data_IF_914571459354
#
_entry.id   IF_914571459354
#
_cell.length_a   1.000
_cell.length_b   1.000
_cell.length_c   1.000
_cell.angle_alpha   90.00
_cell.angle_beta   90.00
_cell.angle_gamma   90.00
#
_symmetry.space_group_name_H-M   'P 1'
#
loop_
_entity.id
_entity.type
_entity.pdbx_description
1 polymer ?
#
# COMPACT_ATOMS: atom_id res chain seq x y z
N UNK A 1 -18.15 2.00 -1.20
CA UNK A 1 -17.50 0.87 -2.61
C UNK A 1 -16.16 1.71 -3.39
N UNK A 2 -15.08 0.84 -3.68
CA UNK A 2 -14.26 1.89 -4.39
C UNK A 2 -13.58 0.64 -5.87
N UNK A 3 -13.09 1.53 -6.78
CA UNK A 3 -12.91 0.93 -8.13
C UNK A 3 -11.26 0.99 -8.43
N UNK A 4 -10.60 0.08 -8.47
CA UNK A 4 -9.40 0.18 -9.42
C UNK A 4 -9.48 0.76 -10.69
N UNK A 5 -8.94 1.92 -11.16
CA UNK A 5 -8.78 2.83 -12.28
C UNK A 5 -6.97 2.53 -13.48
N UNK A 6 -6.19 1.86 -12.54
CA UNK A 6 -5.16 2.06 -13.76
C UNK A 6 -5.32 0.69 -14.67
N UNK A 7 -4.69 0.70 -15.40
CA UNK A 7 -4.20 -0.33 -16.65
C UNK A 7 -3.16 -0.85 -16.20
N UNK A 8 -2.88 -0.96 -15.49
CA UNK A 8 -1.50 -2.23 -14.60
C UNK A 8 -0.32 -1.70 -15.10
N UNK A 9 0.81 -2.27 -15.07
CA UNK A 9 1.90 -1.43 -15.15
C UNK A 9 2.67 -1.69 -16.74
N UNK A 10 3.73 -1.15 -17.51
CA UNK A 10 4.38 -1.18 -18.42
C UNK A 10 5.80 -0.84 -18.13
N UNK A 11 6.57 -2.03 -18.83
CA UNK A 11 8.09 -1.52 -18.88
C UNK A 11 8.84 -0.05 -19.39
N UNK A 12 9.29 0.87 -18.44
CA UNK A 12 9.76 1.97 -18.52
C UNK A 12 10.78 1.95 -19.50
N UNK A 13 10.56 2.60 -20.93
CA UNK A 13 11.97 2.49 -22.14
C UNK A 13 13.01 3.09 -21.73
N UNK A 14 13.86 3.07 -21.83
CA UNK A 14 15.57 3.02 -21.36
C UNK A 14 15.69 3.19 -19.90
N UNK A 15 15.01 2.63 -18.93
CA UNK A 15 15.35 2.41 -17.36
C UNK A 15 16.01 0.79 -17.56
N UNK A 16 16.26 0.89 -16.47
CA UNK A 16 16.81 -0.45 -15.52
C UNK A 16 15.93 -1.60 -15.31
N UNK A 17 14.87 -2.28 -16.41
CA UNK A 17 14.04 -3.04 -15.79
C UNK A 17 12.71 -2.14 -14.65
N UNK A 18 12.71 -0.85 -14.99
CA UNK A 18 11.62 0.24 -14.50
C UNK A 18 10.36 -0.29 -15.09
N UNK A 19 9.44 0.38 -13.94
CA UNK A 19 8.08 0.52 -14.90
C UNK A 19 7.39 1.71 -14.37
N UNK A 20 6.38 1.98 -15.30
CA UNK A 20 5.66 2.56 -15.57
C UNK A 20 4.09 2.50 -15.10
N UNK A 21 3.13 3.01 -14.44
CA UNK A 21 1.52 2.46 -14.99
C UNK A 21 0.92 3.40 -15.62
N UNK A 22 -0.23 2.64 -16.61
CA UNK A 22 -1.10 3.39 -18.03
C UNK A 22 -2.43 3.54 -17.26
N UNK A 23 -3.10 4.21 -17.51
CA UNK A 23 -4.78 3.97 -17.40
C UNK A 23 -5.12 5.63 -17.79
N UNK A 24 -4.90 6.49 -18.12
CA UNK A 24 -4.69 7.90 -17.79
C UNK A 24 -6.09 8.33 -19.02
N UNK A 25 -6.03 7.92 -20.60
CA UNK A 25 -6.47 7.61 -21.31
C UNK A 25 -8.26 7.60 -20.65
N UNK A 26 -8.73 8.39 -21.23
CA UNK A 26 -10.33 8.16 -20.99
C UNK A 26 -10.87 8.24 -19.61
N UNK A 27 -9.56 8.17 -18.39
CA UNK A 27 -9.88 8.46 -17.13
C UNK A 27 -11.06 9.25 -16.77
N UNK A 28 -11.09 10.38 -16.83
CA UNK A 28 -11.92 11.36 -16.38
C UNK A 28 -13.53 10.66 -16.85
N UNK A 29 -14.13 10.29 -17.66
CA UNK A 29 -15.10 9.72 -18.76
C UNK A 29 -15.13 8.02 -17.30
N UNK A 30 -14.38 7.51 -17.00
CA UNK A 30 -14.50 6.33 -16.52
C UNK A 30 -14.75 6.40 -15.02
N UNK A 31 -14.14 7.73 -14.23
CA UNK A 31 -14.79 8.07 -12.55
C UNK A 31 -15.94 8.15 -12.72
N UNK A 32 -16.42 9.23 -13.90
CA UNK A 32 -18.14 9.57 -13.87
C UNK A 32 -18.93 9.00 -13.77
N UNK A 33 -18.49 7.80 -14.81
CA UNK A 33 -19.52 6.32 -14.97
C UNK A 33 -19.42 5.72 -13.69
N UNK A 34 -18.47 5.44 -13.03
CA UNK A 34 -18.01 4.71 -11.88
C UNK A 34 -18.71 5.43 -10.42
N UNK A 35 -18.75 6.77 -10.68
CA UNK A 35 -19.40 7.82 -9.62
C UNK A 35 -21.17 7.45 -9.41
N UNK A 36 -21.63 7.72 -11.14
CA UNK A 36 -22.79 7.09 -11.11
C UNK A 36 -23.44 5.89 -10.70
N UNK A 37 -22.55 4.48 -10.77
CA UNK A 37 -22.17 3.38 -10.42
C UNK A 37 -22.38 2.71 -8.82
N UNK A 38 -21.48 3.90 -8.06
CA UNK A 38 -21.89 3.68 -6.44
C UNK A 38 -20.14 4.04 -5.79
N UNK A 39 -19.31 4.03 -6.92
CA UNK A 39 -17.80 4.15 -6.14
C UNK A 39 -17.99 5.08 -5.45
N UNK A 40 -17.30 5.75 -4.36
CA UNK A 40 -16.62 6.85 -4.00
C UNK A 40 -14.94 7.29 -3.82
N UNK A 41 -14.17 6.61 -3.89
CA UNK A 41 -13.08 6.14 -3.62
C UNK A 41 -12.51 5.18 -5.13
N UNK A 42 -10.94 5.63 -5.72
CA UNK A 42 -10.38 5.03 -6.66
C UNK A 42 -8.75 4.49 -6.31
N UNK A 43 -8.14 3.90 -6.31
CA UNK A 43 -7.08 3.47 -6.24
C UNK A 43 -6.27 3.36 -7.99
N UNK A 44 -5.22 3.14 -7.55
CA UNK A 44 -4.25 3.72 -8.70
C UNK A 44 -2.76 3.32 -8.15
N UNK A 45 -2.55 2.07 -8.47
CA UNK A 45 -1.18 1.71 -8.48
C UNK A 45 0.67 1.88 -8.73
N UNK A 46 1.22 2.20 -8.48
CA UNK A 46 2.56 2.35 -9.49
C UNK A 46 3.16 1.64 -8.86
N UNK A 47 4.49 1.11 -8.92
CA UNK A 47 5.69 0.54 -8.54
C UNK A 47 6.98 1.51 -8.70
N UNK A 48 7.77 1.61 -7.91
CA UNK A 48 9.28 1.62 -7.67
C UNK A 48 10.03 0.44 -7.27
N UNK A 49 11.00 0.24 -7.93
CA UNK A 49 12.22 -0.66 -7.77
C UNK A 49 12.89 -0.16 -6.74
N UNK A 50 13.40 -0.73 -5.68
CA UNK A 50 15.04 -0.53 -5.03
C UNK A 50 16.63 -1.69 -5.91
N UNK A 51 15.78 -2.93 -6.10
CA UNK A 51 16.89 -3.46 -7.36
C UNK A 51 17.02 -2.92 -8.32
N UNK A 52 18.48 -2.22 -8.50
CA UNK A 52 18.77 -1.99 -9.59
C UNK A 52 18.06 -0.32 -9.77
N UNK A 53 17.61 0.46 -9.07
CA UNK A 53 16.92 2.02 -8.52
C UNK A 53 16.53 2.07 -7.30
N UNK A 54 15.73 3.14 -7.19
CA UNK A 54 15.16 3.51 -8.45
C UNK A 54 15.77 4.70 -9.26
N UNK A 55 15.67 4.45 -10.51
CA UNK A 55 15.92 6.00 -11.24
C UNK A 55 15.33 7.30 -11.06
N UNK A 56 15.66 8.51 -11.03
CA UNK A 56 15.34 9.81 -10.86
C UNK A 56 14.11 9.88 -12.03
N UNK A 57 14.14 9.16 -13.46
CA UNK A 57 13.01 8.89 -13.92
C UNK A 57 11.90 7.79 -13.74
N UNK A 58 12.09 7.24 -13.55
CA UNK A 58 10.88 5.90 -12.70
C UNK A 58 9.87 7.13 -11.56
N UNK A 59 10.95 7.63 -10.52
CA UNK A 59 10.40 8.26 -9.82
C UNK A 59 9.40 9.15 -9.97
N UNK A 60 9.70 9.98 -11.01
CA UNK A 60 9.05 11.10 -11.56
C UNK A 60 7.97 10.55 -12.18
N UNK A 61 7.64 9.29 -12.75
CA UNK A 61 6.95 8.98 -14.03
C UNK A 61 6.38 8.35 -13.07
N UNK A 62 6.60 7.57 -11.80
CA UNK A 62 5.36 7.55 -10.61
C UNK A 62 4.89 8.46 -10.22
N UNK A 63 5.23 9.32 -9.75
CA UNK A 63 5.14 10.74 -8.77
C UNK A 63 3.74 10.97 -9.80
N UNK A 64 4.03 11.54 -11.17
CA UNK A 64 3.85 12.90 -12.06
C UNK A 64 2.26 12.08 -11.76
N UNK A 65 2.56 10.39 -12.52
CA UNK A 65 1.36 9.72 -13.00
C UNK A 65 0.06 9.29 -11.79
N UNK A 66 0.52 9.33 -11.05
CA UNK A 66 -0.20 9.68 -9.68
C UNK A 66 -1.10 10.67 -9.40
N UNK A 67 0.11 11.83 -9.60
CA UNK A 67 -0.85 12.81 -9.53
C UNK A 67 -1.80 13.65 -10.30
N UNK A 68 -1.33 13.35 -11.61
CA UNK A 68 -2.36 13.47 -12.54
C UNK A 68 -3.40 12.29 -12.26
N UNK A 69 -3.62 11.30 -11.78
CA UNK A 69 -4.68 10.64 -11.91
C UNK A 69 -5.82 10.92 -10.27
N UNK A 70 -4.88 11.11 -9.38
CA UNK A 70 -5.52 12.07 -8.26
C UNK A 70 -6.68 13.47 -8.61
N UNK A 71 -5.84 14.78 -9.23
CA UNK A 71 -6.74 15.62 -10.10
C UNK A 71 -7.69 15.14 -10.58
N UNK A 72 -7.39 14.08 -11.65
CA UNK A 72 -8.52 13.58 -12.45
C UNK A 72 -9.76 12.98 -11.77
N UNK A 73 -9.16 12.40 -10.69
CA UNK A 73 -10.24 11.33 -9.55
C UNK A 73 -11.06 12.23 -9.18
N UNK A 74 -10.35 13.72 -7.89
CA UNK A 74 -11.27 14.34 -7.49
C UNK A 74 -12.39 15.32 -8.33
N UNK A 75 -11.77 15.66 -9.25
CA UNK A 75 -12.94 16.65 -10.26
C UNK A 75 -13.95 15.93 -10.64
N UNK A 76 -13.56 14.58 -10.51
CA UNK A 76 -15.24 13.63 -10.85
C UNK A 76 -15.48 12.48 -9.79
N UNK A 77 -15.56 12.92 -8.48
CA UNK A 77 -15.96 13.07 -7.20
C UNK A 77 -15.20 12.01 -6.36
N UNK A 78 -14.48 11.32 -6.53
CA UNK A 78 -13.70 9.98 -6.50
C UNK A 78 -12.99 10.68 -5.35
N UNK A 79 -12.63 9.91 -4.46
CA UNK A 79 -11.67 10.15 -3.55
C UNK A 79 -10.06 8.89 -3.95
N UNK A 80 -9.05 9.55 -4.20
CA UNK A 80 -8.26 8.84 -4.86
C UNK A 80 -6.95 8.34 -3.23
N UNK A 81 -7.04 7.00 -3.71
CA UNK A 81 -5.53 6.50 -3.24
C UNK A 81 -4.68 6.46 -3.88
N UNK A 82 -3.89 6.96 -3.41
CA UNK A 82 -2.32 7.16 -3.76
C UNK A 82 -1.42 5.84 -3.18
N UNK A 83 -1.26 5.28 -4.65
CA UNK A 83 -0.57 4.17 -4.41
C UNK A 83 1.30 3.90 -4.97
N UNK A 84 1.74 4.51 -4.46
CA UNK A 84 3.78 4.49 -4.89
C UNK A 84 4.04 3.44 -3.93
N UNK A 85 4.41 1.83 -4.47
CA UNK A 85 4.19 0.93 -3.81
C UNK A 85 6.01 0.44 -4.36
N UNK A 86 6.68 0.74 -2.78
CA UNK A 86 8.24 0.51 -3.16
C UNK A 86 8.42 -0.86 -2.90
N UNK A 87 9.17 -1.56 -4.30
CA UNK A 87 9.08 -3.03 -4.00
C UNK A 87 9.55 -3.64 -2.79
N UNK A 88 9.50 -5.06 -2.46
CA UNK A 88 9.85 -5.71 -1.50
C UNK A 88 11.42 -6.28 -1.91
N UNK A 89 11.04 -6.69 -3.53
CA UNK A 89 12.48 -7.08 -4.03
C UNK A 89 14.21 -7.03 -3.12
N UNK A 90 14.92 -8.24 -3.18
CA UNK A 90 16.39 -7.62 -3.00
C UNK A 90 16.41 -7.87 -1.57
N UNK A 91 18.05 -7.56 -1.15
CA UNK A 91 18.82 -7.57 -0.36
C UNK A 91 19.10 -6.15 0.67
N UNK A 92 18.22 -5.26 0.26
CA UNK A 92 18.43 -3.86 0.62
C UNK A 92 18.40 -3.80 2.02
N UNK A 93 19.07 -3.13 3.05
CA UNK A 93 18.77 -2.56 4.39
C UNK A 93 17.41 -2.01 4.74
N UNK A 94 16.55 -1.52 5.90
CA UNK A 94 15.75 -0.50 6.18
C UNK A 94 16.18 0.52 5.98
N UNK A 95 17.37 0.98 6.40
CA UNK A 95 18.08 2.49 5.86
C UNK A 95 17.70 2.76 4.51
N UNK A 96 18.19 1.66 3.77
CA UNK A 96 17.58 2.17 2.16
C UNK A 96 16.54 2.64 1.46
N UNK A 97 15.67 1.37 2.46
CA UNK A 97 14.20 1.58 2.25
C UNK A 97 14.10 2.87 2.59
N UNK A 98 14.11 3.48 3.76
CA UNK A 98 13.49 4.82 4.37
C UNK A 98 14.38 5.79 3.10
N UNK A 99 15.42 5.80 2.56
CA UNK A 99 16.12 6.54 2.03
C UNK A 99 15.14 6.72 0.67
N UNK A 100 15.09 5.78 0.23
CA UNK A 100 14.38 5.53 -1.28
C UNK A 100 12.98 6.01 -0.97
N UNK A 101 12.12 5.74 0.24
CA UNK A 101 10.75 5.85 0.39
C UNK A 101 11.15 7.74 1.01
N UNK A 102 11.45 8.40 1.38
CA UNK A 102 11.72 9.28 1.83
C UNK A 102 12.06 10.78 0.08
N UNK A 103 12.79 10.06 -0.57
CA UNK A 103 12.59 10.29 -2.24
C UNK A 103 11.62 10.38 -2.43
N UNK A 104 11.15 8.85 -3.02
CA UNK A 104 9.43 8.81 -3.78
C UNK A 104 8.56 9.80 -2.99
N UNK A 105 8.21 9.62 -1.80
CA UNK A 105 7.00 10.70 -1.20
C UNK A 105 7.42 12.11 -1.34
N UNK A 106 8.74 12.44 -1.27
CA UNK A 106 8.61 14.11 -1.95
C UNK A 106 8.40 14.35 -2.81
N UNK A 107 8.73 13.53 -4.14
CA UNK A 107 8.32 13.95 -5.30
C UNK A 107 6.66 13.76 -5.67
N UNK A 108 6.26 12.33 -5.16
CA UNK A 108 4.82 12.61 -4.97
C UNK A 108 3.88 13.97 -4.17
N UNK A 109 4.28 14.14 -3.41
CA UNK A 109 3.64 15.53 -2.91
C UNK A 109 4.25 16.71 -4.07
N UNK A 110 5.47 16.85 -3.76
CA UNK A 110 5.38 17.85 -4.66
C UNK A 110 4.49 18.12 -6.32
N UNK A 111 3.94 16.96 -7.06
CA UNK A 111 3.42 17.22 -7.90
C UNK A 111 2.12 16.67 -7.82
N UNK A 112 1.55 16.13 -6.85
CA UNK A 112 0.19 16.52 -6.20
C UNK A 112 -0.03 17.99 -5.98
N UNK A 113 1.09 18.67 -5.11
CA UNK A 113 0.19 19.83 -5.22
C UNK A 113 0.59 20.50 -6.48
N UNK A 114 1.83 20.45 -7.45
CA UNK A 114 1.47 20.86 -8.74
C UNK A 114 0.59 20.55 -9.62
N UNK A 115 -0.22 19.48 -9.49
CA UNK A 115 -1.32 18.81 -9.91
C UNK A 115 -3.13 20.01 -9.42
N UNK A 116 -2.83 20.53 -8.34
CA UNK A 116 -3.80 21.17 -7.46
C UNK A 116 -4.83 20.36 -6.65
N UNK A 117 -4.27 19.21 -6.65
CA UNK A 117 -4.60 17.72 -5.61
C UNK A 117 -4.81 18.66 -4.18
N UNK A 118 -6.30 18.42 -3.77
CA UNK A 118 -6.63 18.35 -2.52
C UNK A 118 -6.10 17.52 -1.08
N UNK A 119 -5.20 17.74 -0.42
CA UNK A 119 -4.58 17.03 0.16
C UNK A 119 -5.82 16.07 1.35
N UNK A 120 -6.47 17.17 2.13
CA UNK A 120 -7.77 16.46 2.66
C UNK A 120 -8.91 15.46 1.79
N UNK A 121 -8.83 15.68 0.65
CA UNK A 121 -9.56 14.74 0.02
C UNK A 121 -8.78 13.50 -0.64
N UNK A 122 -7.44 13.23 -0.30
CA UNK A 122 -6.78 12.16 -0.31
C UNK A 122 -6.43 11.01 0.20
N UNK A 123 -6.74 9.70 0.11
CA UNK A 123 -5.31 8.70 1.07
C UNK A 123 -4.28 8.10 0.55
N UNK A 124 -3.22 8.06 1.32
CA UNK A 124 -2.14 7.03 1.02
C UNK A 124 -2.14 5.96 1.16
N UNK A 125 -1.92 5.06 0.37
CA UNK A 125 -1.57 3.50 0.34
C UNK A 125 0.35 3.23 0.12
N UNK A 126 0.93 3.39 1.38
CA UNK A 126 2.07 3.59 1.10
C UNK A 126 2.32 1.93 1.46
N UNK A 127 3.98 1.14 0.99
CA UNK A 127 4.57 -0.43 1.61
C UNK A 127 4.99 0.58 2.88
N UNK A 128 4.59 -0.71 3.93
CA UNK A 128 5.77 -0.10 5.11
C UNK A 128 7.32 0.19 4.86
N UNK A 129 8.09 0.28 5.85
CA UNK A 129 9.41 0.15 5.34
C UNK A 129 10.31 -0.57 6.03
N UNK A 130 10.56 -1.27 5.30
CA UNK A 130 11.01 -2.67 6.06
C UNK A 130 12.39 -3.15 4.66
N UNK A 131 13.56 -3.91 5.73
CA UNK A 131 14.67 -4.52 4.77
C UNK A 131 13.29 -4.65 3.84
N UNK A 132 14.28 -5.71 2.83
CA UNK A 132 14.17 -6.30 1.53
C UNK A 132 13.76 -7.95 1.67
N UNK A 133 13.22 -8.50 1.07
CA UNK A 133 12.90 -10.04 1.20
C UNK A 133 14.03 -10.70 1.62
N UNK A 134 15.08 -10.41 0.93
CA UNK A 134 16.20 -11.20 0.69
C UNK A 134 17.33 -10.87 1.78
N UNK A 135 16.47 -9.54 3.04
CA UNK A 135 17.78 -8.76 3.19
C UNK A 135 18.06 -10.35 4.91
N UNK A 136 18.99 -10.87 5.18
CA UNK A 136 19.42 -11.55 6.32
C UNK A 136 18.93 -11.51 7.73
N UNK A 137 18.63 -10.04 7.83
CA UNK A 137 18.11 -9.83 9.48
C UNK A 137 16.67 -9.19 8.96
N UNK A 138 15.22 -9.99 9.60
CA UNK A 138 14.62 -9.45 9.57
C UNK A 138 14.39 -7.94 10.87
N UNK A 139 13.57 -7.42 10.42
CA UNK A 139 13.88 -6.15 11.69
C UNK A 139 11.64 -6.20 12.10
N UNK A 140 12.25 -6.25 13.87
CA UNK A 140 11.03 -6.34 14.67
C UNK A 140 9.83 -5.31 14.08
N UNK A 141 8.59 -5.56 14.78
CA UNK A 141 7.65 -4.31 14.61
C UNK A 141 8.32 -3.44 14.84
N UNK A 142 8.30 -2.83 15.96
CA UNK A 142 8.75 -1.83 16.22
C UNK A 142 9.59 -1.32 15.89
N UNK A 143 10.53 -1.99 15.55
CA UNK A 143 11.78 -0.89 14.05
C UNK A 143 11.15 -0.84 12.86
N UNK A 144 10.30 -1.45 12.71
CA UNK A 144 9.32 -1.38 11.39
C UNK A 144 8.65 0.17 11.77
N UNK A 145 8.13 0.11 12.70
CA UNK A 145 6.73 1.12 13.12
C UNK A 145 7.61 2.18 12.65
N UNK A 146 9.02 2.67 13.67
CA UNK A 146 9.67 3.29 13.92
C UNK A 146 10.19 4.18 12.49
N UNK A 147 10.53 3.28 11.69
CA UNK A 147 11.35 3.95 10.55
C UNK A 147 10.01 4.21 9.44
N UNK A 148 8.78 3.52 9.58
CA UNK A 148 8.10 3.96 8.48
C UNK A 148 7.52 5.28 9.44
N UNK A 149 6.54 5.57 10.13
CA UNK A 149 6.22 6.58 10.85
C UNK A 149 7.52 8.00 10.64
N UNK A 150 8.83 7.23 11.01
CA UNK A 150 9.78 8.64 10.36
C UNK A 150 9.34 8.90 9.47
N UNK A 151 9.32 8.02 8.48
CA UNK A 151 9.40 8.65 6.80
C UNK A 151 8.01 9.25 6.63
N UNK A 152 6.87 8.74 7.38
CA UNK A 152 5.39 9.65 6.57
C UNK A 152 6.14 10.74 7.34
N UNK A 153 6.38 11.21 9.16
CA UNK A 153 6.21 12.61 10.04
C UNK A 153 7.45 13.31 8.58
N UNK A 154 8.48 12.97 8.47
CA UNK A 154 9.49 13.82 7.36
C UNK A 154 8.66 14.05 5.94
N UNK A 155 7.50 13.51 4.94
CA UNK A 155 7.49 13.60 3.51
C UNK A 155 5.78 13.56 4.01
N UNK A 156 4.79 13.61 4.45
CA UNK A 156 3.10 13.41 4.45
C UNK A 156 2.81 14.46 5.22
N UNK A 157 2.34 15.69 4.60
CA UNK A 157 1.08 16.67 5.77
C UNK A 157 0.14 15.78 5.67
N UNK A 158 0.09 16.75 7.27
CA UNK A 158 -0.98 16.32 8.33
C UNK A 158 -2.55 17.01 7.59
N UNK A 159 -2.71 17.19 6.67
CA UNK A 159 -3.80 17.70 6.18
C UNK A 159 -4.42 16.45 5.24
N UNK A 160 -3.05 15.37 4.89
CA UNK A 160 -3.81 13.96 4.62
C UNK A 160 -4.94 13.32 5.72
N UNK A 161 -6.01 12.89 5.61
CA UNK A 161 -6.85 11.93 6.61
C UNK A 161 -6.56 10.69 7.22
N UNK A 162 -5.85 10.41 6.26
CA UNK A 162 -5.81 8.96 6.51
C UNK A 162 -4.11 8.14 5.59
N UNK A 163 -3.94 6.93 6.22
CA UNK A 163 -2.59 6.20 5.89
C UNK A 163 -3.15 4.68 5.55
N UNK A 164 -3.43 4.27 4.52
CA UNK A 164 -3.97 2.90 4.29
C UNK A 164 -2.78 1.68 3.68
N UNK A 165 -2.33 1.33 4.79
CA UNK A 165 -0.85 0.56 4.19
C UNK A 165 -1.31 -0.50 3.23
N UNK A 166 -0.45 -1.26 2.19
CA UNK A 166 -0.47 -2.27 2.01
C UNK A 166 0.24 -3.35 2.38
N UNK A 167 -0.14 -4.47 2.68
CA UNK A 167 0.91 -5.70 3.16
C UNK A 167 1.90 -5.87 2.34
N UNK A 168 2.17 -5.56 1.10
CA UNK A 168 3.13 -6.36 0.32
C UNK A 168 3.57 -8.06 0.37
N UNK A 169 4.03 -8.45 0.84
CA UNK A 169 4.82 -9.92 0.58
C UNK A 169 4.73 -10.26 1.95
N UNK A 170 4.47 -9.57 3.41
CA UNK A 170 4.59 -9.45 4.82
C UNK A 170 3.48 -10.99 4.95
N UNK A 171 3.56 -11.57 5.85
CA UNK A 171 2.65 -12.55 6.34
C UNK A 171 1.54 -11.56 6.87
N UNK A 172 0.41 -12.56 7.30
CA UNK A 172 -0.90 -12.04 7.74
C UNK A 172 -0.54 -11.50 9.41
N UNK A 173 0.17 -12.22 10.43
CA UNK A 173 0.33 -12.11 11.38
C UNK A 173 1.31 -10.90 11.55
N UNK A 174 2.59 -10.80 10.52
CA UNK A 174 3.66 -9.88 10.34
C UNK A 174 2.93 -8.14 9.90
N UNK A 175 2.08 -8.21 9.14
CA UNK A 175 1.52 -6.93 8.60
C UNK A 175 0.51 -6.39 9.96
N UNK A 176 -0.01 -7.35 10.51
CA UNK A 176 -1.26 -7.06 11.67
C UNK A 176 -0.35 -6.25 13.03
N UNK A 177 1.03 -7.17 13.19
CA UNK A 177 1.71 -6.78 14.19
C UNK A 177 2.59 -5.35 14.15
N UNK A 178 2.71 -5.22 12.87
CA UNK A 178 3.28 -3.93 12.22
C UNK A 178 2.92 -2.62 12.01
N UNK A 179 1.31 -3.25 11.79
CA UNK A 179 0.42 -2.07 12.18
C UNK A 179 -0.20 -1.85 13.42
N UNK A 180 0.03 -2.38 13.98
CA UNK A 180 -0.26 -2.13 15.94
C UNK A 180 1.02 -1.58 16.38
N UNK A 181 1.92 -1.97 15.92
CA UNK A 181 3.23 -1.21 16.76
C UNK A 181 3.47 0.02 16.22
N UNK A 182 2.64 0.48 14.82
CA UNK A 182 2.93 2.15 14.61
C UNK A 182 1.24 2.22 14.93
N UNK A 183 0.25 1.84 15.50
CA UNK A 183 -0.63 2.71 16.63
C UNK A 183 -0.47 2.58 17.91
N UNK A 184 0.71 2.57 18.61
CA UNK A 184 1.10 2.50 20.04
C UNK A 184 1.21 3.68 20.41
N UNK A 185 1.58 4.57 19.15
CA UNK A 185 1.91 6.23 20.09
C UNK A 185 0.82 6.82 19.17
N UNK A 186 0.78 8.56 19.40
CA UNK A 186 0.13 9.30 18.58
C UNK A 186 0.48 10.05 17.14
N UNK A 187 -0.38 9.89 16.06
CA UNK A 187 -0.23 9.90 14.68
C UNK A 187 -1.34 11.30 13.98
N UNK A 188 -0.71 12.42 13.60
CA UNK A 188 -1.36 13.25 12.69
C UNK A 188 -2.45 12.66 11.69
N UNK A 189 -2.54 11.43 11.16
CA UNK A 189 -2.88 10.65 10.06
C UNK A 189 -3.87 9.87 11.18
N UNK A 190 -5.23 9.39 10.42
CA UNK A 190 -5.43 7.76 10.83
C UNK A 190 -4.80 6.55 9.99
N UNK A 191 -3.92 5.78 10.62
CA UNK A 191 -3.19 4.83 10.18
C UNK A 191 -3.88 3.52 10.53
N UNK A 192 -4.28 2.76 9.06
CA UNK A 192 -4.61 1.53 8.89
C UNK A 192 -4.36 0.89 7.65
N UNK A 193 -5.28 -0.21 7.31
CA UNK A 193 -4.47 -1.05 6.38
C UNK A 193 -5.91 -0.52 4.84
N UNK A 194 -5.11 -1.27 3.55
CA UNK A 194 -5.83 -1.57 2.87
C UNK A 194 -5.25 -3.19 1.95
N UNK A 195 -5.45 -4.25 2.95
CA UNK A 195 -4.97 -5.49 2.69
C UNK A 195 -5.46 -6.27 1.83
N UNK A 196 -4.84 -6.85 0.96
CA UNK A 196 -5.41 -7.85 -0.05
C UNK A 196 -4.75 -9.52 0.39
N UNK A 197 -3.66 -9.65 0.29
CA UNK A 197 -3.39 -11.14 0.96
C UNK A 197 -3.21 -11.47 2.15
N UNK A 198 -2.82 -10.13 3.00
CA UNK A 198 -2.86 -9.81 4.64
C UNK A 198 -4.29 -10.21 5.01
N UNK A 199 -5.34 -10.28 4.62
CA UNK A 199 -6.77 -10.73 4.85
C UNK A 199 -6.89 -11.63 4.08
N UNK A 200 -7.14 -12.31 3.20
CA UNK A 200 -7.95 -13.34 1.98
C UNK A 200 -6.99 -14.77 1.98
N UNK A 201 -5.29 -14.62 2.27
CA UNK A 201 -4.38 -15.88 2.07
C UNK A 201 -5.17 -16.94 2.89
N UNK A 202 -5.70 -17.17 4.20
CA UNK A 202 -6.07 -18.11 5.05
C UNK A 202 -7.48 -18.27 4.49
N UNK A 203 -8.18 -17.15 4.02
CA UNK A 203 -9.48 -17.51 3.77
C UNK A 203 -9.59 -18.38 2.13
N UNK A 204 -8.68 -18.10 1.16
CA UNK A 204 -8.33 -18.66 0.11
C UNK A 204 -8.23 -20.11 0.39
N UNK A 205 -7.11 -20.15 1.39
CA UNK A 205 -6.61 -21.58 1.78
C UNK A 205 -7.37 -22.67 2.50
N UNK A 206 -8.57 -21.77 2.89
CA UNK A 206 -9.86 -22.67 3.79
C UNK A 206 -10.78 -22.86 2.70
N UNK A 207 -11.05 -21.97 2.02
CA UNK A 207 -12.73 -22.23 1.15
C UNK A 207 -12.15 -23.04 -0.07
N UNK A 208 -11.00 -23.19 -0.80
CA UNK A 208 -10.40 -24.31 -2.02
C UNK A 208 -11.66 -24.09 -2.73
N UNK A 209 -12.38 -22.93 -2.97
CA UNK A 209 -13.66 -23.03 -4.26
C UNK A 209 -14.83 -24.39 -3.70
N UNK A 210 -14.72 -24.34 -2.27
CA UNK A 210 -15.80 -25.62 -2.61
C UNK A 210 -16.68 -24.64 -1.15
N UNK A 211 -18.16 -25.05 -1.82
CA UNK A 211 -19.37 -24.54 -1.56
C UNK A 211 -19.44 -24.64 0.35
N UNK A 212 -18.96 -26.05 0.61
CA UNK A 212 -19.18 -26.93 1.78
C UNK A 212 -18.03 -25.94 2.99
N UNK A 213 -17.55 -25.05 2.49
CA UNK A 213 -16.26 -24.39 3.41
C UNK A 213 -16.37 -23.21 2.98
N UNK A 214 -17.52 -22.44 2.75
CA UNK A 214 -18.07 -20.97 2.89
C UNK A 214 -18.28 -20.61 4.45
N UNK A 215 -18.97 -21.17 5.22
CA UNK A 215 -18.56 -20.72 6.95
C UNK A 215 -17.32 -20.72 7.53
N UNK A 216 -16.70 -21.58 7.03
CA UNK A 216 -15.40 -21.40 7.73
C UNK A 216 -14.29 -20.66 6.93
N UNK A 217 -14.41 -20.17 5.70
CA UNK A 217 -13.47 -19.36 5.35
C UNK A 217 -14.08 -18.15 6.07
N UNK A 218 -15.46 -17.61 5.77
CA UNK A 218 -15.87 -16.56 6.23
C UNK A 218 -15.47 -16.04 8.02
N UNK A 219 -15.47 -17.53 9.14
CA UNK A 219 -14.69 -16.83 9.76
C UNK A 219 -13.62 -16.81 9.85
N UNK A 220 -12.55 -17.32 8.82
CA UNK A 220 -11.21 -16.56 8.95
C UNK A 220 -10.97 -15.47 8.56
N UNK A 221 -11.52 -14.65 7.76
CA UNK A 221 -12.18 -13.17 7.23
C UNK A 221 -12.58 -12.61 8.21
N UNK A 222 -13.64 -12.87 9.05
CA UNK A 222 -13.63 -12.03 10.44
C UNK A 222 -12.44 -11.95 11.70
N UNK A 223 -11.84 -13.37 11.60
CA UNK A 223 -10.50 -13.31 12.36
C UNK A 223 -9.69 -12.51 12.07
N UNK A 224 -8.98 -12.39 10.89
CA UNK A 224 -8.11 -11.76 10.44
C UNK A 224 -8.74 -10.16 10.35
N UNK A 225 -9.77 -9.94 9.67
CA UNK A 225 -10.69 -8.59 9.64
C UNK A 225 -10.51 -7.89 11.22
N UNK A 226 -11.08 -8.98 12.30
CA UNK A 226 -11.00 -8.39 13.95
C UNK A 226 -9.91 -8.11 14.57
N UNK A 227 -8.28 -9.21 13.90
CA UNK A 227 -7.34 -8.68 14.19
C UNK A 227 -6.55 -7.33 13.97
N UNK A 228 -6.95 -6.70 12.47
CA UNK A 228 -6.27 -5.47 11.76
C UNK A 228 -6.99 -4.09 12.66
N UNK A 229 -8.43 -4.47 12.53
CA UNK A 229 -9.24 -3.54 13.75
C UNK A 229 -8.36 -3.36 14.72
N UNK A 230 -8.22 -4.47 15.63
CA UNK A 230 -7.90 -4.42 17.00
C UNK A 230 -6.14 -3.57 16.57
N UNK A 231 -4.97 -4.05 15.87
CA UNK A 231 -4.09 -3.25 15.46
C UNK A 231 -3.93 -1.88 15.10
N UNK A 232 -5.01 -1.56 14.42
CA UNK A 232 -5.62 -0.20 14.32
C UNK A 232 -5.49 0.81 15.10
N UNK A 233 -6.18 -0.17 16.46
CA UNK A 233 -6.12 0.80 17.65
C UNK A 233 -4.73 0.50 18.43
N UNK A 234 -4.01 0.24 18.07
CA UNK A 234 -2.73 -0.02 18.78
C UNK A 234 -3.35 -0.99 19.88
N UNK A 235 -4.21 -1.99 19.86
CA UNK A 235 -4.60 -2.98 20.80
C UNK A 235 -4.48 -4.82 20.34
N UNK A 236 -3.89 -5.09 19.62
CA UNK A 236 -4.11 -6.14 19.36
C UNK A 236 -2.76 -6.98 20.14
N UNK A 237 -2.62 -8.55 20.32
CA UNK A 237 -2.36 -9.31 20.94
C UNK A 237 -1.88 -10.45 19.56
N UNK A 238 -0.98 -10.88 20.10
CA UNK A 238 -0.53 -12.39 18.98
C UNK A 238 -0.73 -13.48 20.07
N UNK A 239 -1.26 -13.17 20.99
CA UNK A 239 -1.84 -14.69 21.77
C UNK A 239 -2.58 -15.39 20.89
N UNK A 240 -2.80 -17.01 20.87
CA UNK A 240 -3.30 -17.33 19.70
C UNK A 240 -3.30 -17.70 18.69
N UNK A 241 -2.66 -16.80 17.83
CA UNK A 241 -2.06 -16.81 16.24
C UNK A 241 -1.54 -18.25 16.26
N UNK A 242 -2.40 -18.37 14.93
CA UNK A 242 -1.77 -19.99 14.40
C UNK A 242 -0.30 -20.41 13.55
N UNK A 243 0.25 -20.79 13.41
CA UNK A 243 1.11 -20.76 12.67
C UNK A 243 1.56 -20.59 11.00
N UNK A 244 0.40 -21.02 10.77
CA UNK A 244 -0.06 -20.46 9.01
C UNK A 244 -0.30 -18.76 8.84
N UNK A 245 -0.87 -18.21 10.27
CA UNK A 245 -0.84 -16.64 9.92
C UNK A 245 0.79 -16.17 9.92
N UNK A 246 1.43 -16.91 10.42
CA UNK A 246 2.92 -16.77 10.68
C UNK A 246 3.76 -16.74 8.73
N UNK A 247 3.00 -17.68 8.20
CA UNK A 247 4.23 -17.41 6.74
C UNK A 247 3.89 -17.15 5.84
N UNK A 248 5.26 -16.04 5.84
CA UNK A 248 5.30 -15.09 4.49
C UNK A 248 4.46 -15.27 3.18
N UNK A 249 4.27 -14.13 2.75
CA UNK A 249 3.39 -14.09 1.61
C UNK A 249 4.54 -13.46 0.00
N UNK A 250 5.77 -13.44 0.08
CA UNK A 250 6.60 -12.55 -0.57
C UNK A 250 6.65 -13.69 -1.89
N UNK A 251 6.71 -13.01 -2.91
CA UNK A 251 6.85 -14.04 -4.30
C UNK A 251 7.73 -13.28 -5.11
N UNK A 252 8.50 -13.48 -5.67
CA UNK A 252 9.83 -12.61 -6.70
C UNK A 252 9.04 -12.43 -7.98
N UNK A 253 8.89 -11.02 -8.17
CA UNK A 253 8.55 -10.62 -9.09
C UNK A 253 7.07 -10.56 -9.33
N UNK A 254 6.47 -10.52 -8.33
CA UNK A 254 4.96 -10.81 -7.53
C UNK A 254 4.22 -9.63 -9.43
N UNK A 255 3.02 -9.77 -9.73
CA UNK A 255 2.37 -8.76 -10.44
C UNK A 255 0.90 -9.21 -10.22
N UNK A 256 0.24 -8.42 -10.05
CA UNK A 256 -1.54 -8.49 -9.70
C UNK A 256 -2.18 -8.43 -10.65
#
# INVERSE_FOLDING_TARGET
PGIKVDKGLSPLPGSNNESWCQGLDGLASRCAEYYKQGARFAKWRTVVSIPCGPSALAVKEAAWGLARYAAISQDNGLVPIVEPEILLDGDHSIERTLEVAENVWAEVFYYLAQNNVVFEGILLKPSMVTPGAEHKQKASPETIAKFTLKMLHRRVPPAVPGIMFLSGGQSELEATLNLNAMNQGPNPWHVSFSYARALQNTVLKTWQGRPENVEAAQEALLVRAKANSQAQLGRYSAEGESEEAKEGMFQKGYTY
#
